data_IF_697037569709
#
_entry.id   IF_697037569709
#
_cell.length_a   1.000
_cell.length_b   1.000
_cell.length_c   1.000
_cell.angle_alpha   90.00
_cell.angle_beta   90.00
_cell.angle_gamma   90.00
#
_symmetry.space_group_name_H-M   'P 1'
#
loop_
_entity.id
_entity.type
_entity.pdbx_description
1 polymer ?
#
# COMPACT_ATOMS: atom_id res chain seq x y z
N UNK A 1 20.30 -8.52 -5.56
CA UNK A 1 19.12 -7.08 -6.23
C UNK A 1 19.68 -5.54 -5.33
N UNK A 2 19.51 -4.31 -6.06
CA UNK A 2 20.56 -3.61 -5.01
C UNK A 2 19.36 -2.85 -4.46
N UNK A 3 19.00 -1.53 -3.71
CA UNK A 3 17.53 -0.83 -3.83
C UNK A 3 17.70 0.52 -4.48
N UNK A 4 17.17 0.95 -4.63
CA UNK A 4 17.00 2.47 -5.38
C UNK A 4 16.79 3.50 -5.07
N UNK A 5 16.94 4.21 -5.34
CA UNK A 5 17.36 5.90 -4.72
C UNK A 5 15.84 6.50 -4.05
N UNK A 6 14.78 5.84 -4.52
CA UNK A 6 13.56 5.95 -3.36
C UNK A 6 12.89 4.50 -3.33
N UNK A 7 11.69 5.07 -2.21
CA UNK A 7 10.70 4.18 -2.48
C UNK A 7 10.43 3.23 -3.41
N UNK A 8 9.58 4.08 -4.38
CA UNK A 8 9.39 3.53 -5.72
C UNK A 8 10.61 2.94 -6.70
N UNK A 9 11.44 3.73 -6.73
CA UNK A 9 12.75 3.07 -7.03
C UNK A 9 12.86 1.49 -6.88
N UNK A 10 12.91 1.32 -5.69
CA UNK A 10 13.37 -0.03 -5.24
C UNK A 10 12.36 -0.84 -5.31
N UNK A 11 10.93 -0.37 -5.11
CA UNK A 11 10.05 -1.30 -6.07
C UNK A 11 9.84 -1.56 -7.01
N UNK A 12 10.31 -0.69 -8.03
CA UNK A 12 10.45 -0.82 -9.30
C UNK A 12 11.52 -1.96 -10.00
N UNK A 13 12.95 -1.96 -8.78
CA UNK A 13 13.73 -2.94 -9.27
C UNK A 13 13.32 -4.26 -8.72
N UNK A 14 12.75 -4.41 -7.32
CA UNK A 14 12.13 -5.54 -7.23
C UNK A 14 11.21 -6.14 -8.09
N UNK A 15 10.51 -5.56 -8.57
CA UNK A 15 9.52 -6.30 -9.79
C UNK A 15 10.18 -6.66 -10.82
N UNK A 16 11.22 -6.25 -11.91
CA UNK A 16 12.07 -6.22 -12.51
C UNK A 16 12.70 -7.67 -11.99
N UNK A 17 13.25 -7.86 -10.99
CA UNK A 17 13.57 -9.16 -10.63
C UNK A 17 12.76 -10.14 -10.36
N UNK A 18 11.68 -10.44 -10.29
CA UNK A 18 10.90 -11.21 -9.28
C UNK A 18 10.40 -12.00 -10.67
N UNK A 19 10.16 -13.56 -10.39
CA UNK A 19 9.95 -14.64 -11.17
C UNK A 19 8.55 -14.22 -12.08
N UNK A 20 9.26 -14.32 -14.04
CA UNK A 20 8.11 -14.32 -14.84
C UNK A 20 6.90 -14.73 -14.77
N UNK A 21 6.92 -15.79 -14.01
CA UNK A 21 5.74 -16.60 -14.04
C UNK A 21 5.13 -16.12 -12.61
N UNK A 22 5.19 -14.80 -11.76
CA UNK A 22 4.51 -14.54 -10.66
C UNK A 22 3.79 -14.07 -10.97
N UNK A 23 2.15 -13.92 -10.52
CA UNK A 23 0.78 -13.60 -10.54
C UNK A 23 0.37 -12.58 -10.10
N UNK A 24 1.08 -12.47 -8.83
CA UNK A 24 0.71 -11.52 -7.89
C UNK A 24 1.86 -10.67 -7.39
N UNK A 25 2.14 -9.37 -6.73
CA UNK A 25 3.35 -9.18 -6.65
C UNK A 25 2.32 -8.83 -4.49
N UNK A 26 3.05 -9.27 -4.14
CA UNK A 26 3.15 -8.62 -2.52
C UNK A 26 4.26 -7.77 -2.15
N UNK A 27 3.97 -6.56 -1.81
CA UNK A 27 4.75 -5.50 -1.64
C UNK A 27 5.09 -5.53 -0.24
N UNK A 28 6.19 -5.45 0.67
CA UNK A 28 6.07 -5.29 2.27
C UNK A 28 7.41 -4.63 2.48
N UNK A 29 6.79 -3.36 3.53
CA UNK A 29 7.86 -2.95 4.45
C UNK A 29 8.86 -3.64 4.44
N UNK A 30 9.47 -3.55 4.42
CA UNK A 30 11.32 -4.11 5.59
C UNK A 30 11.39 -3.87 6.99
N UNK A 31 10.44 -2.53 7.48
CA UNK A 31 10.57 -2.22 8.62
C UNK A 31 9.50 -2.48 9.21
N UNK A 32 8.47 -3.80 8.62
CA UNK A 32 7.81 -4.27 9.74
C UNK A 32 7.41 -5.53 9.57
N UNK A 33 8.56 -6.18 10.73
CA UNK A 33 8.89 -7.38 10.79
C UNK A 33 8.14 -8.18 11.85
N UNK A 34 6.79 -7.77 12.36
CA UNK A 34 5.94 -8.65 13.44
C UNK A 34 4.59 -8.73 12.57
N UNK A 35 5.05 -8.92 11.31
CA UNK A 35 3.79 -9.14 10.28
C UNK A 35 3.85 -10.89 10.74
N UNK A 36 2.33 -11.22 10.43
CA UNK A 36 1.65 -12.56 10.93
C UNK A 36 1.35 -12.95 9.97
N UNK A 37 1.69 -14.50 9.83
CA UNK A 37 0.84 -15.63 8.75
C UNK A 37 -0.21 -15.37 8.56
N UNK A 38 -0.68 -15.41 9.37
CA UNK A 38 -2.52 -14.79 9.27
C UNK A 38 -3.16 -13.92 8.38
N UNK A 39 -2.20 -12.75 8.60
CA UNK A 39 -2.35 -11.49 8.12
C UNK A 39 -2.12 -11.76 6.56
N UNK A 40 -0.64 -12.17 6.44
CA UNK A 40 -0.39 -12.48 4.69
C UNK A 40 -1.52 -13.22 4.09
N UNK A 41 -2.11 -14.54 4.66
CA UNK A 41 -2.95 -14.92 3.87
C UNK A 41 -3.99 -14.18 4.15
N UNK A 42 -4.83 -13.59 4.37
CA UNK A 42 -5.97 -13.00 4.53
C UNK A 42 -6.01 -11.82 3.48
N UNK A 43 -5.21 -11.14 3.65
CA UNK A 43 -4.66 -9.39 2.59
C UNK A 43 -4.31 -10.95 1.13
N UNK A 44 -3.82 -11.75 1.19
CA UNK A 44 -3.79 -12.48 -0.02
C UNK A 44 -4.79 -13.38 -1.00
N UNK A 45 -5.49 -13.80 0.21
CA UNK A 45 -6.81 -14.16 -0.16
C UNK A 45 -8.12 -12.95 -0.72
N UNK A 46 -7.44 -11.89 -0.17
CA UNK A 46 -8.48 -10.88 -0.51
C UNK A 46 -8.10 -10.17 -1.94
N UNK A 47 -6.67 -10.53 -2.50
CA UNK A 47 -5.91 -9.99 -3.83
C UNK A 47 -6.49 -10.76 -4.69
N UNK A 48 -6.92 -12.29 -4.30
CA UNK A 48 -7.37 -13.37 -5.41
C UNK A 48 -8.37 -13.08 -5.48
N UNK A 49 -9.60 -12.65 -4.97
CA UNK A 49 -10.82 -12.35 -4.98
C UNK A 49 -11.37 -11.05 -5.88
N UNK A 50 -10.05 -10.14 -5.27
CA UNK A 50 -10.65 -8.06 -6.02
C UNK A 50 -9.64 -7.86 -6.65
N UNK A 51 -8.38 -8.62 -7.02
CA UNK A 51 -7.43 -7.99 -7.71
C UNK A 51 -6.49 -7.17 -7.31
N UNK A 52 -6.45 -6.60 -6.27
CA UNK A 52 -5.87 -5.68 -5.07
C UNK A 52 -6.48 -5.49 -3.88
N UNK A 53 -5.02 -5.88 -2.56
CA UNK A 53 -5.91 -5.74 -1.19
C UNK A 53 -4.78 -4.93 -0.82
N UNK A 54 -4.69 -4.65 0.28
CA UNK A 54 -4.05 -3.88 1.29
C UNK A 54 -4.11 -3.99 3.07
N UNK A 55 -3.50 -3.96 3.80
CA UNK A 55 -4.09 -4.46 5.15
C UNK A 55 -4.08 -3.11 5.93
N UNK A 56 -4.65 -2.59 6.93
CA UNK A 56 -4.80 -1.33 7.54
C UNK A 56 -5.48 -1.94 9.30
N UNK A 57 -5.76 -0.44 9.62
CA UNK A 57 -6.29 -0.64 10.91
C UNK A 57 -7.39 0.37 11.22
N UNK A 58 -8.47 0.12 11.96
CA UNK A 58 -9.10 1.63 12.04
C UNK A 58 -8.26 2.84 12.85
N UNK A 59 -8.57 3.53 12.53
CA UNK A 59 -8.00 5.28 13.36
C UNK A 59 -8.81 5.42 14.69
N UNK A 60 -7.92 5.33 15.31
CA UNK A 60 -8.55 5.56 17.57
C UNK A 60 -8.34 7.38 17.31
N UNK A 61 -7.25 7.51 16.78
CA UNK A 61 -7.29 9.28 16.99
C UNK A 61 -8.10 10.25 16.54
N UNK A 62 -8.73 11.38 16.72
CA UNK A 62 -9.19 12.51 15.74
C UNK A 62 -8.22 13.12 14.66
N UNK A 63 -9.07 12.87 13.60
CA UNK A 63 -8.11 13.07 12.47
C UNK A 63 -8.57 14.90 11.75
N UNK A 64 -7.19 15.53 11.57
CA UNK A 64 -7.89 17.20 11.46
C UNK A 64 -6.88 16.97 10.22
N UNK A 65 -7.84 17.85 9.07
CA UNK A 65 -7.22 18.39 7.67
C UNK A 65 -6.69 19.93 8.31
N UNK A 66 -5.45 20.60 7.91
CA UNK A 66 -5.27 21.66 8.19
C UNK A 66 -4.43 22.25 6.95
N UNK A 67 -4.28 23.44 7.09
CA UNK A 67 -3.83 24.68 5.97
C UNK A 67 -2.30 24.42 5.95
N UNK A 68 -1.97 25.39 5.51
CA UNK A 68 -0.74 25.08 5.09
C UNK A 68 0.23 26.36 6.16
N UNK A 69 -1.01 26.88 7.01
CA UNK A 69 -0.67 27.83 8.47
C UNK A 69 -1.10 26.94 9.33
N UNK A 70 -1.23 25.73 9.71
CA UNK A 70 -1.54 24.71 10.46
C UNK A 70 -2.72 25.14 11.05
N UNK A 71 -3.68 25.27 10.50
CA UNK A 71 -5.28 25.75 10.72
C UNK A 71 -6.08 24.70 10.24
N UNK A 72 -6.87 24.29 11.48
CA UNK A 72 -7.97 23.47 11.13
C UNK A 72 -9.11 23.83 10.09
N UNK A 73 -8.60 23.14 8.98
CA UNK A 73 -10.17 23.34 7.75
C UNK A 73 -11.19 22.13 8.07
N UNK A 74 -10.87 21.43 8.48
CA UNK A 74 -11.78 20.07 8.64
C UNK A 74 -11.57 18.68 9.31
N UNK A 75 -12.75 18.44 9.57
CA UNK A 75 -12.67 16.61 10.67
C UNK A 75 -13.05 15.66 9.66
N UNK A 76 -12.35 14.63 9.43
CA UNK A 76 -13.02 13.62 8.50
C UNK A 76 -13.53 12.98 9.37
N UNK A 77 -14.38 12.11 9.07
CA UNK A 77 -15.53 10.96 9.83
C UNK A 77 -14.33 9.77 9.87
N UNK A 78 -14.25 9.75 11.55
CA UNK A 78 -13.05 9.27 11.67
C UNK A 78 -13.43 7.00 11.27
N UNK A 79 -14.86 6.64 11.27
CA UNK A 79 -15.51 5.13 10.74
C UNK A 79 -14.77 5.31 9.59
N UNK A 80 -14.53 6.08 8.77
CA UNK A 80 -14.27 6.22 7.14
C UNK A 80 -12.69 6.36 6.95
N UNK A 81 -11.94 6.39 8.01
CA UNK A 81 -10.50 6.36 7.96
C UNK A 81 -9.79 4.62 8.33
N UNK A 82 -8.84 4.60 7.42
CA UNK A 82 -7.84 3.34 7.95
C UNK A 82 -6.21 4.25 7.78
N UNK A 83 -5.46 3.52 8.63
CA UNK A 83 -4.39 3.41 8.57
C UNK A 83 -3.72 2.22 7.59
N UNK A 84 -3.00 2.43 6.76
CA UNK A 84 -3.02 1.70 5.51
C UNK A 84 -1.32 1.02 6.11
N UNK A 85 -1.22 -0.04 6.05
CA UNK A 85 -0.11 -1.31 6.48
C UNK A 85 0.77 -1.71 5.40
N UNK A 86 1.45 -2.51 5.09
CA UNK A 86 1.96 -3.63 4.28
C UNK A 86 1.89 -5.11 4.33
N UNK A 87 1.86 -6.24 4.06
CA UNK A 87 1.54 -5.80 3.32
C UNK A 87 0.73 -5.49 1.87
N UNK A 88 1.13 -5.09 0.85
CA UNK A 88 -0.02 -4.69 -0.53
C UNK A 88 0.20 -5.36 -1.18
N UNK A 89 -1.02 -5.89 -1.82
CA UNK A 89 -0.77 -7.21 -2.89
C UNK A 89 -1.82 -7.22 -3.83
N UNK A 90 -1.42 -7.44 -5.12
CA UNK A 90 -2.04 -6.64 -6.12
C UNK A 90 -1.97 -7.86 -6.94
N UNK A 91 -2.30 -8.21 -8.28
CA UNK A 91 -2.68 -9.09 -9.12
C UNK A 91 -1.42 -8.50 -10.60
N UNK A 92 -0.44 -9.03 -11.01
CA UNK A 92 0.59 -8.18 -11.75
C UNK A 92 0.27 -8.02 -13.05
N UNK A 93 -0.21 -8.04 -13.80
CA UNK A 93 -1.11 -7.14 -15.03
C UNK A 93 -1.73 -6.09 -14.44
N UNK A 94 -2.70 -6.01 -13.47
CA UNK A 94 -3.22 -5.00 -13.16
C UNK A 94 -2.13 -3.72 -12.56
N UNK A 95 -1.27 -4.19 -11.61
CA UNK A 95 -0.39 -3.50 -11.54
C UNK A 95 0.65 -2.87 -11.93
N UNK A 96 1.26 -3.31 -12.85
CA UNK A 96 2.04 -2.93 -14.50
C UNK A 96 1.50 -2.12 -15.55
N UNK A 97 -0.03 -2.35 -15.45
CA UNK A 97 -0.69 -1.60 -15.97
C UNK A 97 -1.12 0.11 -15.43
N UNK A 98 -1.05 0.25 -13.69
CA UNK A 98 -1.44 1.00 -12.98
C UNK A 98 0.19 1.84 -13.52
N UNK A 99 0.99 1.30 -12.85
CA UNK A 99 2.51 1.61 -13.64
C UNK A 99 2.81 2.23 -14.83
N UNK A 100 2.17 1.94 -15.92
CA UNK A 100 2.92 2.21 -17.37
C UNK A 100 1.41 3.64 -17.18
N UNK A 101 0.11 3.27 -16.73
CA UNK A 101 -0.71 4.78 -16.50
C UNK A 101 -0.38 6.29 -15.66
N UNK A 102 0.56 5.80 -14.88
CA UNK A 102 1.48 6.90 -13.82
C UNK A 102 2.36 7.26 -14.49
N UNK A 103 3.23 6.50 -15.35
CA UNK A 103 4.43 7.14 -16.44
C UNK A 103 5.37 7.56 -14.79
N UNK A 104 5.99 8.62 -15.51
CA UNK A 104 6.85 9.45 -14.70
C UNK A 104 5.92 9.82 -13.09
N UNK A 105 5.10 10.18 -13.31
CA UNK A 105 4.19 10.25 -12.09
C UNK A 105 3.91 9.54 -10.60
N UNK A 106 4.46 7.84 -10.87
CA UNK A 106 4.94 7.07 -10.32
C UNK A 106 5.87 7.16 -9.27
N UNK A 107 6.27 8.06 -8.99
CA UNK A 107 7.56 8.42 -8.38
C UNK A 107 6.95 9.60 -6.60
N UNK A 108 5.68 9.78 -6.82
CA UNK A 108 4.94 10.86 -6.41
C UNK A 108 3.87 10.27 -5.20
N UNK A 109 3.62 8.82 -5.67
CA UNK A 109 2.56 8.25 -4.75
C UNK A 109 3.26 7.75 -3.51
N UNK A 110 2.86 7.60 -1.95
CA UNK A 110 2.85 7.96 -1.26
C UNK A 110 3.17 6.23 -0.70
N UNK A 111 2.16 5.12 -1.41
CA UNK A 111 2.29 3.97 -1.34
C UNK A 111 1.50 3.44 -2.98
N UNK A 112 1.89 2.58 -2.81
CA UNK A 112 1.15 1.30 -4.43
C UNK A 112 -0.16 1.04 -4.32
N UNK A 113 -1.09 1.25 -3.17
CA UNK A 113 -2.45 1.33 -3.82
C UNK A 113 -2.31 2.85 -3.92
N UNK A 114 -2.18 3.73 -4.23
CA UNK A 114 -2.62 4.70 -5.29
C UNK A 114 -2.21 4.88 -6.39
N UNK A 115 -1.43 4.04 -6.55
CA UNK A 115 -1.22 4.26 -8.52
C UNK A 115 -2.52 2.97 -9.09
N UNK A 116 -3.21 2.18 -8.09
CA UNK A 116 -4.33 1.74 -8.57
C UNK A 116 -5.41 2.45 -8.38
N UNK A 117 -5.74 3.39 -7.50
CA UNK A 117 -6.52 4.56 -7.33
C UNK A 117 -6.35 5.66 -8.29
N UNK A 118 -5.39 6.00 -8.97
CA UNK A 118 -4.68 6.99 -9.71
C UNK A 118 -5.41 6.58 -11.20
N UNK A 119 -5.85 5.12 -11.77
CA UNK A 119 -6.76 4.73 -12.49
C UNK A 119 -8.08 4.54 -12.70
N UNK A 120 -8.48 4.93 -11.55
CA UNK A 120 -9.87 4.74 -10.81
C UNK A 120 -10.12 2.93 -10.57
N UNK A 121 -8.99 2.22 -10.32
CA UNK A 121 -9.42 0.97 -9.77
C UNK A 121 -9.58 0.69 -8.27
N UNK A 122 -10.12 -0.27 -8.00
CA UNK A 122 -10.10 -0.35 -6.45
C UNK A 122 -9.50 -1.65 -5.76
N UNK A 123 -9.34 -1.12 -4.57
CA UNK A 123 -8.46 -1.49 -3.34
C UNK A 123 -9.17 -2.13 -2.34
N UNK A 124 -9.06 -3.49 -1.95
CA UNK A 124 -9.75 -3.67 -0.69
C UNK A 124 -8.65 -3.17 0.22
N UNK A 125 -9.22 -2.82 1.54
CA UNK A 125 -8.73 -2.57 2.90
C UNK A 125 -8.99 -3.95 3.84
N UNK A 126 -8.60 -4.75 4.18
CA UNK A 126 -8.11 -5.85 4.75
C UNK A 126 -7.76 -5.84 6.37
N UNK A 127 -8.59 -5.85 7.21
CA UNK A 127 -8.24 -5.21 8.60
C UNK A 127 -6.95 -6.31 8.89
N UNK A 128 -5.91 -5.05 9.19
CA UNK A 128 -4.40 -5.61 10.05
C UNK A 128 -4.63 -5.59 11.77
N UNK A 129 -3.29 -5.65 11.74
CA UNK A 129 -3.49 -5.59 13.82
C UNK A 129 -2.55 -4.40 13.90
N UNK A 130 -3.20 -3.63 14.79
CA UNK A 130 -1.90 -2.94 15.15
C UNK A 130 -0.63 -3.23 16.23
N UNK A 131 0.02 -4.53 16.30
CA UNK A 131 1.15 -5.29 16.21
C UNK A 131 1.71 -5.41 15.38
N UNK A 132 1.26 -4.72 13.92
CA UNK A 132 2.05 -4.63 12.65
C UNK A 132 2.73 -3.24 12.80
N UNK A 133 3.72 -3.31 13.37
CA UNK A 133 4.25 -1.86 14.05
C UNK A 133 5.31 -1.89 12.58
N UNK A 134 5.39 -0.57 11.98
CA UNK A 134 6.74 0.27 11.76
C UNK A 134 7.31 0.46 12.32
N UNK A 135 8.97 0.15 11.82
CA UNK A 135 10.00 0.49 12.24
C UNK A 135 10.92 1.46 12.44
N UNK A 136 10.22 2.65 12.94
CA UNK A 136 11.10 3.81 11.86
C UNK A 136 11.36 4.97 12.90
N UNK A 137 13.00 5.63 12.36
CA UNK A 137 13.45 6.69 13.17
C UNK A 137 12.43 7.96 13.15
#
# INVERSE_FOLDING_TARGET
MLGGSSRSASVRNGIKAANEKAKYFAIHDGARPLITVDEIERVVEAAFETGAATLGTSVTDTIKIVDGFNKIESTPLRSQLRAVQTPQVFERDLYMFALENAGENSLEFTDDCALIENMGGEVLVVKGSEENIKLTT
#
